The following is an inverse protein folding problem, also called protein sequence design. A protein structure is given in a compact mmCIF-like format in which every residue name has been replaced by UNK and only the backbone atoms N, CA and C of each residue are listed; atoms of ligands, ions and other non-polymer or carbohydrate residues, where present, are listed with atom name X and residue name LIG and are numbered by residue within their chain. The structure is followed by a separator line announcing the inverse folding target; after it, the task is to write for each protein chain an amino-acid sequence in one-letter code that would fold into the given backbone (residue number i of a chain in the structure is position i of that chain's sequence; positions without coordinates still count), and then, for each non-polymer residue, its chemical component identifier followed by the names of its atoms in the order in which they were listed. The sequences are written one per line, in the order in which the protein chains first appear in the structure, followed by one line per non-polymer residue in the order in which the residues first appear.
data_IF_769188421585
#
_entry.id   IF_769188421585
#
_cell.length_a   1.000
_cell.length_b   1.000
_cell.length_c   1.000
_cell.angle_alpha   90.00
_cell.angle_beta   90.00
_cell.angle_gamma   90.00
#
_symmetry.space_group_name_H-M   'P 1'
#
loop_
_entity.id
_entity.type
_entity.pdbx_description
1 polymer ?
#
# COMPACT_ATOMS: atom_id res chain seq x y z
N UNK A 1 -0.63 -35.51 -6.67
CA UNK A 1 -1.94 -34.40 -6.68
C UNK A 1 -1.54 -33.39 -6.14
N UNK A 2 -1.20 -31.94 -6.89
CA UNK A 2 -0.70 -30.76 -6.73
C UNK A 2 -2.02 -29.80 -5.96
N UNK A 3 -2.08 -29.70 -4.23
CA UNK A 3 -3.30 -28.99 -4.09
C UNK A 3 -3.03 -27.27 -4.50
N UNK A 4 -3.50 -27.23 -5.24
CA UNK A 4 -3.91 -25.69 -5.49
C UNK A 4 -4.18 -24.50 -4.16
N UNK A 5 -3.60 -23.88 -3.75
CA UNK A 5 -3.63 -23.10 -3.09
C UNK A 5 -4.79 -21.93 -2.98
N UNK A 6 -6.09 -22.04 -2.72
CA UNK A 6 -7.15 -20.94 -2.89
C UNK A 6 -6.75 -20.28 -2.93
N UNK A 7 -6.93 -19.40 -3.73
CA UNK A 7 -6.53 -17.68 -4.24
C UNK A 7 -6.52 -16.86 -2.97
N UNK A 8 -5.39 -17.07 -2.02
CA UNK A 8 -5.31 -16.22 -0.73
C UNK A 8 -5.54 -14.51 -1.00
N UNK A 9 -7.02 -14.20 -0.45
CA UNK A 9 -6.63 -13.00 -0.70
C UNK A 9 -5.56 -11.91 0.23
N UNK A 10 -5.13 -11.04 -0.79
CA UNK A 10 -2.93 -10.65 0.44
C UNK A 10 -4.34 -9.40 1.19
N UNK A 11 -4.14 -9.26 2.03
CA UNK A 11 -4.89 -8.09 3.13
C UNK A 11 -3.02 -7.80 3.70
N UNK A 12 -2.44 -6.61 2.75
CA UNK A 12 -1.48 -5.73 3.16
C UNK A 12 -0.83 -5.90 4.94
N UNK A 13 -1.83 -5.17 5.67
CA UNK A 13 -1.46 -4.82 7.09
C UNK A 13 -1.37 -6.42 7.96
N UNK A 14 -1.50 -7.63 7.37
CA UNK A 14 -0.98 -8.70 7.94
C UNK A 14 0.82 -8.70 7.48
N UNK A 15 1.53 -8.26 6.64
CA UNK A 15 2.67 -8.22 6.05
C UNK A 15 3.39 -7.31 6.97
N UNK A 16 3.19 -6.87 7.96
CA UNK A 16 3.88 -5.39 8.89
C UNK A 16 3.98 -6.51 10.21
N UNK A 17 4.29 -5.96 11.20
CA UNK A 17 4.75 -6.47 12.48
C UNK A 17 3.68 -5.53 13.46
N UNK A 18 3.30 -4.43 13.41
CA UNK A 18 2.23 -3.90 13.98
C UNK A 18 0.72 -3.47 12.96
N UNK A 19 0.15 -4.34 12.84
CA UNK A 19 -1.45 -4.41 11.77
C UNK A 19 -2.09 -3.18 12.18
N UNK A 20 -2.45 -2.60 13.39
CA UNK A 20 -3.51 -2.18 14.09
C UNK A 20 -2.76 -0.26 14.03
N UNK A 21 -1.24 -0.52 13.46
CA UNK A 21 -0.48 1.10 13.02
C UNK A 21 -0.56 1.18 11.93
N UNK A 22 -0.96 0.36 11.25
CA UNK A 22 -1.04 1.13 9.59
C UNK A 22 -2.06 1.90 8.87
N UNK A 23 -1.21 2.53 8.08
CA UNK A 23 -1.52 3.76 7.54
C UNK A 23 -1.91 5.09 8.78
N UNK A 24 -1.37 4.63 10.13
CA UNK A 24 -2.16 5.58 11.18
C UNK A 24 -0.87 6.06 11.78
N UNK A 25 0.47 5.88 11.33
CA UNK A 25 2.14 6.27 11.72
C UNK A 25 2.67 6.30 10.37
N UNK A 26 3.82 7.85 10.47
CA UNK A 26 4.55 7.83 9.48
C UNK A 26 5.71 7.34 9.18
N UNK A 27 5.80 6.70 10.59
CA UNK A 27 7.00 5.62 10.32
C UNK A 27 7.16 3.96 9.80
N UNK A 28 7.93 3.89 9.04
CA UNK A 28 8.16 2.67 8.54
C UNK A 28 8.10 1.12 9.49
N UNK A 29 6.90 0.57 8.95
CA UNK A 29 6.66 -0.85 9.66
C UNK A 29 7.46 -1.56 9.49
N UNK A 30 8.08 -2.91 10.81
CA UNK A 30 8.53 -3.59 10.26
C UNK A 30 8.00 -4.90 9.76
N UNK A 31 9.17 -5.63 8.82
CA UNK A 31 8.02 -6.90 8.99
C UNK A 31 7.76 -7.78 9.52
N UNK A 32 6.22 -8.31 8.88
CA UNK A 32 5.37 -9.69 9.95
C UNK A 32 6.59 -10.96 9.77
N UNK A 33 6.57 -11.93 10.87
CA UNK A 33 7.26 -13.05 11.05
C UNK A 33 6.38 -13.62 9.57
N UNK A 34 7.91 -14.38 8.96
CA UNK A 34 7.66 -14.65 7.82
C UNK A 34 7.29 -13.93 6.45
N UNK A 35 8.00 -12.36 6.71
CA UNK A 35 8.17 -11.51 5.59
C UNK A 35 9.36 -10.85 6.18
N UNK A 36 10.36 -10.52 4.76
CA UNK A 36 11.48 -9.68 4.89
C UNK A 36 11.46 -8.36 4.17
N UNK A 37 12.23 -7.57 4.28
CA UNK A 37 12.27 -6.29 3.57
C UNK A 37 12.45 -6.37 2.11
N UNK A 38 13.01 -7.58 1.55
CA UNK A 38 13.01 -7.07 0.44
C UNK A 38 11.56 -8.09 -0.38
N UNK A 39 11.18 -9.17 0.34
CA UNK A 39 9.44 -9.62 0.37
C UNK A 39 8.49 -8.39 -0.97
N UNK A 40 8.20 -9.02 -2.17
CA UNK A 40 7.51 -7.85 -2.89
C UNK A 40 6.00 -7.89 -1.78
N UNK A 41 5.47 -8.60 -1.58
CA UNK A 41 4.07 -8.62 -0.39
C UNK A 41 4.62 -7.18 0.63
N UNK A 42 6.03 -7.59 1.36
CA UNK A 42 5.88 -6.79 2.38
C UNK A 42 6.22 -5.20 1.53
N UNK A 43 6.83 -5.03 0.70
CA UNK A 43 7.10 -3.81 -0.20
C UNK A 43 5.79 -3.28 -0.43
N UNK A 44 4.82 -3.68 -0.78
CA UNK A 44 3.44 -3.29 -1.40
C UNK A 44 2.69 -2.62 -0.29
N UNK A 45 2.91 -3.79 0.72
CA UNK A 45 2.17 -3.46 2.14
C UNK A 45 2.39 -2.26 2.55
N UNK A 46 3.58 -1.39 2.51
CA UNK A 46 4.65 -0.66 3.00
C UNK A 46 4.29 0.63 1.93
N UNK A 47 4.40 0.20 0.46
CA UNK A 47 3.53 1.10 -0.25
C UNK A 47 2.21 2.09 0.03
N UNK A 48 1.29 0.92 0.37
CA UNK A 48 0.42 1.40 0.66
C UNK A 48 0.13 1.50 2.34
N UNK A 49 0.99 1.47 2.77
CA UNK A 49 0.70 1.83 4.24
C UNK A 49 0.85 3.34 4.37
N UNK A 50 2.03 3.99 3.68
CA UNK A 50 2.55 5.01 3.15
C UNK A 50 1.61 6.14 2.43
N UNK A 51 0.63 4.77 1.67
CA UNK A 51 -0.67 6.16 0.71
C UNK A 51 -1.25 6.29 2.00
N UNK A 52 -1.56 5.45 3.10
CA UNK A 52 -2.96 5.79 3.77
C UNK A 52 -2.55 6.71 4.50
N UNK A 53 -1.20 6.79 5.43
CA UNK A 53 -0.88 7.71 5.89
C UNK A 53 -1.03 9.05 5.71
N UNK A 54 -0.83 9.45 4.49
CA UNK A 54 -0.16 10.65 3.45
C UNK A 54 -2.03 10.75 3.17
N UNK A 55 -2.54 10.02 2.84
CA UNK A 55 -4.42 10.53 2.48
C UNK A 55 -4.55 10.83 3.93
N UNK A 56 -4.39 10.12 4.97
CA UNK A 56 -4.73 10.57 6.66
C UNK A 56 -4.73 12.08 6.64
N UNK A 57 -3.42 12.48 6.06
CA UNK A 57 -2.32 13.63 7.16
C UNK A 57 -3.38 14.56 5.94
N UNK A 58 -3.18 13.95 4.45
CA UNK A 58 -4.01 15.42 3.32
C UNK A 58 -5.48 15.29 3.96
N UNK A 59 -6.39 14.79 4.54
CA UNK A 59 -7.98 14.98 4.55
C UNK A 59 -7.50 15.97 6.07
N UNK A 60 -6.45 15.53 7.04
CA UNK A 60 -6.14 16.39 8.38
C UNK A 60 -5.99 18.19 8.28
N UNK A 61 -5.27 18.00 7.15
CA UNK A 61 -4.63 19.44 7.08
C UNK A 61 -6.44 19.97 6.11
N UNK A 62 -6.93 19.36 5.77
CA UNK A 62 -7.97 20.16 4.88
C UNK A 62 -8.92 20.24 5.73
N UNK A 63 -8.83 19.38 7.12
CA UNK A 63 -10.14 19.52 7.61
C UNK A 63 -11.26 18.95 7.60
N UNK A 64 -11.54 17.74 6.78
CA UNK A 64 -11.98 16.90 6.54
C UNK A 64 -12.09 15.73 7.01
N UNK A 65 -12.67 14.72 7.11
CA UNK A 65 -12.62 13.54 8.09
C UNK A 65 -13.00 12.79 6.33
N UNK A 66 -12.83 11.41 6.37
CA UNK A 66 -12.54 10.66 4.81
C UNK A 66 -13.97 10.26 4.90
N UNK A 67 -15.40 9.49 5.39
CA UNK A 67 -16.71 10.30 4.95
C UNK A 67 -17.06 11.20 4.39
N UNK A 68 -16.45 12.62 4.72
CA UNK A 68 -16.80 14.28 4.58
C UNK A 68 -16.44 14.21 3.36
N UNK A 69 -15.06 13.85 3.19
CA UNK A 69 -14.35 13.78 1.89
C UNK A 69 -15.24 13.10 0.67
N UNK A 70 -15.52 11.68 1.08
CA UNK A 70 -16.19 10.77 -0.21
C UNK A 70 -17.81 11.04 0.03
N UNK A 71 -18.30 11.80 0.52
CA UNK A 71 -19.66 11.95 0.15
C UNK A 71 -19.65 13.24 -1.09
N UNK A 72 -18.58 14.18 -0.75
CA UNK A 72 -18.41 15.43 -1.73
C UNK A 72 -17.75 15.08 -2.66
N UNK A 73 -17.40 13.95 -3.32
CA UNK A 73 -16.78 12.87 -4.06
C UNK A 73 -17.72 12.77 -5.21
N UNK A 74 -17.14 13.09 -6.64
CA UNK A 74 -18.22 12.42 -7.57
C UNK A 74 -17.77 10.81 -7.45
N UNK A 75 -19.51 10.21 -7.61
CA UNK A 75 -19.11 8.42 -7.96
C UNK A 75 -18.16 8.11 -8.91
N UNK A 76 -17.36 7.67 -8.51
CA UNK A 76 -16.53 6.78 -9.68
C UNK A 76 -16.52 5.24 -9.02
N UNK A 77 -17.10 4.43 -10.03
CA UNK A 77 -16.90 2.79 -10.17
C UNK A 77 -15.93 2.43 -9.30
N UNK A 78 -16.58 1.49 -8.46
CA UNK A 78 -15.28 0.63 -7.98
C UNK A 78 -14.69 1.77 -6.41
N UNK A 79 -14.79 2.57 -6.29
CA UNK A 79 -14.50 3.31 -5.57
C UNK A 79 -15.44 3.89 -4.30
N UNK A 80 -15.98 2.66 -4.01
CA UNK A 80 -16.41 2.85 -3.05
C UNK A 80 -16.69 3.48 -0.98
N UNK A 81 -17.16 3.63 -0.50
CA UNK A 81 -16.99 4.28 1.34
C UNK A 81 -16.03 3.66 1.70
N UNK A 82 -16.88 2.19 1.56
CA UNK A 82 -16.13 0.79 2.39
C UNK A 82 -15.29 0.46 1.82
N UNK A 83 -15.47 0.21 0.71
CA UNK A 83 -13.90 0.15 -0.06
C UNK A 83 -12.42 0.87 0.32
N UNK A 84 -12.90 2.30 0.36
CA UNK A 84 -12.01 2.77 0.36
C UNK A 84 -11.27 3.10 2.42
N UNK A 85 -12.22 2.80 3.05
CA UNK A 85 -11.84 2.47 4.36
C UNK A 85 -10.99 0.96 4.54
N UNK A 86 -11.37 0.18 4.02
CA UNK A 86 -10.93 -1.07 4.20
C UNK A 86 -9.50 -1.27 3.67
N UNK A 87 -9.39 -0.33 2.51
CA UNK A 87 -8.04 0.03 2.22
C UNK A 87 -7.09 0.53 2.66
N UNK A 88 -7.58 1.85 3.31
CA UNK A 88 -6.72 2.58 4.15
C UNK A 88 -6.33 1.80 5.39
N UNK A 89 -6.62 1.00 5.91
CA UNK A 89 -6.58 -0.10 6.65
C UNK A 89 -5.77 -0.91 6.68
N UNK A 90 -5.75 -1.41 5.62
CA UNK A 90 -4.72 -2.71 5.08
C UNK A 90 -5.52 -3.80 4.61
N UNK A 91 -6.98 -3.82 4.77
CA UNK A 91 -7.39 -5.25 4.72
C UNK A 91 -8.24 -5.21 3.69
N UNK A 92 -7.87 -4.74 2.27
CA UNK A 92 -7.85 -5.16 0.96
C UNK A 92 -6.53 -4.03 0.27
N UNK A 93 -6.13 -5.28 -0.39
CA UNK A 93 -5.14 -4.54 -1.24
C UNK A 93 -5.80 -3.08 -2.37
N UNK A 94 -4.66 -2.29 -1.88
CA UNK A 94 -4.81 -0.97 -3.12
C UNK A 94 -4.83 -1.18 -4.40
N UNK A 95 -5.51 -0.98 -5.34
CA UNK A 95 -5.54 -1.09 -6.61
C UNK A 95 -4.92 -0.04 -6.96
N UNK A 96 -4.35 0.23 -8.77
CA UNK A 96 -3.87 1.09 -9.41
C UNK A 96 -4.84 2.38 -9.31
N UNK A 97 -6.04 1.92 -9.45
CA UNK A 97 -7.29 2.80 -9.39
C UNK A 97 -7.39 3.65 -8.51
N UNK A 98 -7.10 3.02 -6.99
CA UNK A 98 -6.94 3.98 -6.12
C UNK A 98 -5.77 5.18 -6.10
N UNK A 99 -5.10 4.55 -6.22
CA UNK A 99 -3.57 5.53 -6.55
C UNK A 99 -3.96 6.48 -7.21
N UNK A 100 -4.29 6.24 -8.62
CA UNK A 100 -4.78 7.10 -9.56
C UNK A 100 -5.60 8.11 -8.77
N UNK A 101 -6.84 7.64 -8.45
CA UNK A 101 -8.00 8.77 -7.54
C UNK A 101 -7.30 9.78 -6.65
N UNK A 102 -6.64 8.85 -5.45
CA UNK A 102 -5.99 9.96 -4.45
C UNK A 102 -5.13 10.74 -5.46
N UNK A 103 -4.17 10.51 -5.94
CA UNK A 103 -2.93 10.92 -6.61
C UNK A 103 -3.98 12.46 -7.12
N UNK A 104 -4.86 12.22 -8.24
CA UNK A 104 -5.44 13.14 -8.74
C UNK A 104 -6.27 14.06 -7.41
N UNK A 105 -6.45 13.87 -6.63
CA UNK A 105 -7.12 14.57 -5.71
C UNK A 105 -5.70 15.66 -4.74
N UNK A 106 -4.65 15.05 -4.65
CA UNK A 106 -3.16 15.13 -3.91
C UNK A 106 -2.38 14.81 -4.49
N UNK A 107 -1.64 15.29 -5.53
CA UNK A 107 -0.59 14.91 -6.43
C UNK A 107 0.54 14.82 -5.74
N UNK A 108 0.98 15.03 -4.22
CA UNK A 108 2.12 14.71 -3.53
C UNK A 108 2.18 13.16 -3.73
N UNK A 109 1.19 12.00 -3.55
CA UNK A 109 0.72 11.35 -3.46
C UNK A 109 1.50 10.55 -4.37
N UNK A 110 1.35 10.89 -5.89
CA UNK A 110 2.28 10.14 -6.95
C UNK A 110 3.70 10.08 -6.41
N UNK A 111 4.36 11.78 -6.01
CA UNK A 111 5.88 11.80 -6.72
C UNK A 111 6.21 11.43 -5.16
N UNK A 112 5.56 11.43 -3.94
CA UNK A 112 6.26 10.68 -2.76
C UNK A 112 6.10 9.30 -2.57
N UNK A 113 4.66 8.34 -3.27
CA UNK A 113 5.19 6.74 -3.65
C UNK A 113 6.18 6.72 -4.29
N UNK A 114 6.52 7.18 -5.91
CA UNK A 114 7.16 7.26 -6.77
C UNK A 114 8.75 7.14 -5.99
N UNK A 115 9.00 8.08 -5.90
CA UNK A 115 10.19 8.67 -4.91
C UNK A 115 10.43 7.21 -3.83
N UNK A 116 10.10 6.66 -3.04
CA UNK A 116 9.67 5.59 -1.70
C UNK A 116 10.25 4.55 -2.29
N UNK A 117 9.48 3.87 -3.89
CA UNK A 117 9.93 3.05 -4.66
C UNK A 117 11.41 3.23 -5.10
N UNK A 118 11.35 3.79 -5.32
CA UNK A 118 13.13 4.54 -6.34
C UNK A 118 13.61 4.67 -5.02
N UNK A 119 13.72 4.65 -3.75
CA UNK A 119 14.79 4.08 -2.67
C UNK A 119 15.23 2.91 -2.50
N UNK A 120 14.70 1.94 -2.98
CA UNK A 120 14.53 0.67 -2.95
C UNK A 120 16.08 0.31 -3.12
N UNK A 121 16.94 -0.64 -2.39
CA UNK A 121 17.87 -1.30 -2.99
C UNK A 121 17.36 -2.58 -4.10
N UNK A 122 17.81 -1.74 -5.44
CA UNK A 122 17.87 -2.90 -6.41
C UNK A 122 18.58 -3.77 -7.15
N UNK A 123 19.24 -4.69 -5.32
CA UNK A 123 19.80 -5.58 -5.48
C UNK A 123 18.57 -6.87 -5.81
N UNK A 124 19.27 -8.00 -7.20
CA UNK A 124 18.59 -9.13 -7.56
C UNK A 124 18.17 -9.05 -8.92
N UNK A 125 18.56 -8.39 -9.67
CA UNK A 125 18.76 -8.77 -11.30
C UNK A 125 20.18 -9.35 -11.64
N UNK A 126 21.10 -9.10 -11.03
CA UNK A 126 22.51 -9.38 -11.45
C UNK A 126 22.71 -10.94 -10.95
N UNK A 127 22.63 -10.95 -9.63
CA UNK A 127 22.31 -12.39 -8.46
C UNK A 127 22.51 -13.64 -9.72
N UNK A 128 21.26 -13.40 -10.56
CA UNK A 128 20.67 -14.76 -11.33
C UNK A 128 21.78 -15.58 -12.33
N UNK A 129 22.37 -14.33 -13.02
CA UNK A 129 23.16 -14.05 -14.10
C UNK A 129 24.56 -15.27 -13.77
N UNK A 130 24.92 -14.45 -12.42
CA UNK A 130 26.31 -15.14 -12.35
C UNK A 130 26.15 -16.63 -11.54
N UNK A 131 24.95 -17.38 -11.30
CA UNK A 131 25.12 -18.55 -10.78
C UNK A 131 24.44 -19.72 -11.53
N UNK A 132 24.30 -19.35 -13.21
CA UNK A 132 24.24 -20.22 -13.87
C UNK A 132 24.94 -20.54 -14.92
N UNK A 133 26.20 -20.05 -14.67
CA UNK A 133 27.23 -20.17 -15.50
C UNK A 133 28.67 -20.79 -14.57
N UNK A 134 28.17 -21.93 -13.91
CA UNK A 134 29.36 -22.99 -12.87
C UNK A 134 29.08 -24.03 -13.44
#
# INVERSE_FOLDING_TARGET
MGTRAPGMTFEPRTAVGVPSAFGRVSAPLPPAQGFDKLDHRYRAAMIQHKLADMIHDALRLRGQTLPQFLAAAPPIPGLSPDRQRRMLRGETAAQFADLAFWASVFPKIATDIAEYIGSWPMEQIARREEGAGR
#
